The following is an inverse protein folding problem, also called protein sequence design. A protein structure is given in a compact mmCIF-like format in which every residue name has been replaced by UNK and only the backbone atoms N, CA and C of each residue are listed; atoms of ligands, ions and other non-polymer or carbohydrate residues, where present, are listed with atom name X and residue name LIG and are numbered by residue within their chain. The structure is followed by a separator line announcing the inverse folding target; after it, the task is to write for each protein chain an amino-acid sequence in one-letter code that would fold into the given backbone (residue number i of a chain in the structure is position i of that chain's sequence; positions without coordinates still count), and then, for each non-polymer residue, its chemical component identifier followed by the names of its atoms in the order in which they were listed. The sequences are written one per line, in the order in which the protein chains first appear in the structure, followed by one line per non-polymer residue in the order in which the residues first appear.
data_IF_924299459562
#
_entry.id   IF_924299459562
#
_cell.length_a   1.000
_cell.length_b   1.000
_cell.length_c   1.000
_cell.angle_alpha   90.00
_cell.angle_beta   90.00
_cell.angle_gamma   90.00
#
_symmetry.space_group_name_H-M   'P 1'
#
loop_
_entity.id
_entity.type
_entity.pdbx_description
1 polymer ?
#
# COMPACT_ATOMS: atom_id res chain seq x y z
N UNK A 1 -9.28 -8.71 -24.01
CA UNK A 1 -9.21 -8.51 -22.68
C UNK A 1 -8.53 -10.16 -22.29
N UNK A 2 -7.33 -10.53 -21.37
CA UNK A 2 -7.17 -11.53 -20.59
C UNK A 2 -8.26 -12.48 -20.05
N UNK A 3 -8.19 -13.91 -19.55
CA UNK A 3 -9.26 -14.72 -18.90
C UNK A 3 -9.51 -14.27 -17.63
N UNK A 4 -8.31 -13.59 -17.07
CA UNK A 4 -8.82 -13.49 -15.48
C UNK A 4 -9.47 -12.28 -15.12
N UNK A 5 -9.72 -11.50 -16.23
CA UNK A 5 -10.69 -9.90 -16.32
C UNK A 5 -11.81 -10.63 -16.67
N UNK A 6 -12.16 -11.32 -17.93
CA UNK A 6 -13.43 -12.14 -18.35
C UNK A 6 -13.92 -12.29 -17.29
N UNK A 7 -13.36 -13.58 -16.35
CA UNK A 7 -13.95 -14.01 -15.47
C UNK A 7 -14.82 -12.63 -14.13
N UNK A 8 -13.39 -11.99 -13.82
CA UNK A 8 -14.11 -10.92 -12.98
C UNK A 8 -15.23 -9.93 -13.74
N UNK A 9 -15.09 -9.82 -14.79
CA UNK A 9 -15.37 -8.38 -15.72
C UNK A 9 -17.20 -8.74 -15.22
N UNK A 10 -18.16 -9.31 -14.91
CA UNK A 10 -19.52 -9.62 -14.60
C UNK A 10 -19.74 -9.00 -13.49
N UNK A 11 -19.07 -9.21 -12.67
CA UNK A 11 -19.28 -8.67 -11.01
C UNK A 11 -18.82 -7.50 -11.02
N UNK A 12 -17.35 -6.77 -11.70
CA UNK A 12 -17.09 -5.70 -11.31
C UNK A 12 -18.13 -4.71 -11.83
N UNK A 13 -18.53 -4.94 -13.34
CA UNK A 13 -19.27 -3.74 -14.03
C UNK A 13 -20.86 -4.04 -13.27
N UNK A 14 -20.98 -5.15 -12.57
CA UNK A 14 -22.71 -4.59 -11.94
C UNK A 14 -22.26 -3.93 -11.01
N UNK A 15 -21.87 -3.27 -10.88
CA UNK A 15 -21.42 -2.07 -9.70
C UNK A 15 -21.73 -1.02 -10.33
N UNK A 16 -21.60 -0.45 -11.47
CA UNK A 16 -21.40 0.59 -12.46
C UNK A 16 -22.67 0.73 -13.42
N UNK A 17 -24.41 -0.20 -12.77
CA UNK A 17 -24.94 -0.28 -13.30
C UNK A 17 -26.56 -0.44 -12.30
N UNK A 18 -26.38 -0.08 -10.54
CA UNK A 18 -26.87 -0.10 -9.71
C UNK A 18 -28.18 1.17 -9.66
N UNK A 19 -28.01 1.88 -9.68
CA UNK A 19 -28.62 3.62 -9.74
C UNK A 19 -29.38 3.54 -11.24
N UNK A 20 -28.67 3.80 -12.21
CA UNK A 20 -29.40 3.65 -13.92
C UNK A 20 -28.65 5.38 -14.12
N UNK A 21 -28.11 5.78 -12.97
CA UNK A 21 -27.13 7.27 -13.44
C UNK A 21 -26.14 6.96 -14.03
N UNK A 22 -25.89 7.57 -14.69
CA UNK A 22 -24.36 6.97 -15.54
C UNK A 22 -23.16 7.97 -14.74
N UNK A 23 -23.67 9.24 -13.94
CA UNK A 23 -22.60 9.54 -13.20
C UNK A 23 -22.24 9.17 -11.59
N UNK A 24 -23.64 8.51 -11.28
CA UNK A 24 -23.80 8.08 -9.83
C UNK A 24 -22.86 6.57 -10.00
N UNK A 25 -22.99 6.06 -10.92
CA UNK A 25 -22.92 4.61 -11.07
C UNK A 25 -21.62 4.19 -11.47
N UNK A 26 -20.60 5.22 -12.00
CA UNK A 26 -19.54 5.62 -12.38
C UNK A 26 -18.95 5.79 -10.73
N UNK A 27 -18.90 6.57 -9.84
CA UNK A 27 -18.57 6.78 -8.83
C UNK A 27 -18.70 5.35 -8.03
N UNK A 28 -19.76 5.01 -7.67
CA UNK A 28 -19.89 4.04 -7.24
C UNK A 28 -19.35 2.57 -7.66
N UNK A 29 -19.18 2.38 -8.77
CA UNK A 29 -18.40 1.19 -9.46
C UNK A 29 -16.94 1.50 -9.19
N UNK A 30 -16.68 2.48 -9.41
CA UNK A 30 -15.13 2.88 -9.19
C UNK A 30 -14.42 3.05 -7.95
N UNK A 31 -15.40 3.58 -6.65
CA UNK A 31 -15.34 3.10 -5.38
C UNK A 31 -14.93 1.84 -4.98
N UNK A 32 -16.05 0.91 -5.37
CA UNK A 32 -15.99 -0.30 -5.08
C UNK A 32 -14.38 -1.17 -5.36
N UNK A 33 -14.18 -0.83 -6.82
CA UNK A 33 -13.23 -1.40 -7.66
C UNK A 33 -11.73 -0.65 -6.78
N UNK A 34 -11.88 0.42 -6.12
CA UNK A 34 -10.87 1.20 -5.83
C UNK A 34 -10.20 0.64 -4.05
N UNK A 35 -11.70 0.13 -3.39
CA UNK A 35 -12.01 -0.79 -2.05
C UNK A 35 -11.18 -2.17 -2.49
N UNK A 36 -11.57 -2.59 -3.59
CA UNK A 36 -11.03 -4.26 -3.72
C UNK A 36 -9.68 -3.59 -3.78
N UNK A 37 -9.31 -3.00 -4.54
CA UNK A 37 -7.33 -2.60 -4.53
C UNK A 37 -7.04 -2.62 -3.26
N UNK A 38 -7.39 -1.35 -2.56
CA UNK A 38 -6.90 -0.96 -1.27
C UNK A 38 -7.21 -2.59 -0.44
N UNK A 39 -7.84 -2.92 -0.02
CA UNK A 39 -7.96 -4.39 0.34
C UNK A 39 -7.19 -5.51 0.47
N UNK A 40 -6.66 -5.72 -0.96
CA UNK A 40 -6.25 -6.33 -1.35
C UNK A 40 -4.55 -6.39 -1.39
N UNK A 41 -4.49 -4.92 -1.28
CA UNK A 41 -2.95 -4.38 -1.00
C UNK A 41 -2.71 -4.38 0.35
N UNK A 42 -3.60 -4.15 1.42
CA UNK A 42 -3.25 -4.44 2.61
C UNK A 42 -3.11 -5.80 2.87
N UNK A 43 -3.96 -6.54 2.24
CA UNK A 43 -3.24 -8.53 2.48
C UNK A 43 -2.47 -8.26 2.21
N UNK A 44 -2.05 -8.21 0.82
CA UNK A 44 -0.39 -8.54 0.50
C UNK A 44 -0.04 -7.62 1.36
N UNK A 45 0.46 -6.41 1.58
CA UNK A 45 1.21 -5.91 2.29
C UNK A 45 1.08 -6.90 4.26
N UNK A 46 0.18 -7.11 4.55
CA UNK A 46 0.01 -7.67 5.85
C UNK A 46 0.35 -9.23 5.63
N UNK A 47 0.65 -10.14 4.43
CA UNK A 47 1.62 -11.00 4.29
C UNK A 47 3.10 -10.70 4.05
N UNK A 48 3.56 -10.29 3.48
CA UNK A 48 4.44 -9.57 3.41
C UNK A 48 5.04 -9.25 4.56
N UNK A 49 4.63 -8.63 4.99
CA UNK A 49 5.22 -8.43 6.47
C UNK A 49 5.21 -9.41 7.39
N UNK A 50 4.20 -10.13 7.44
CA UNK A 50 4.34 -11.47 8.19
C UNK A 50 5.21 -12.68 8.38
N UNK A 51 5.80 -12.57 6.79
CA UNK A 51 6.43 -13.42 6.30
C UNK A 51 7.79 -13.38 6.38
N UNK A 52 8.37 -11.59 6.58
CA UNK A 52 9.40 -10.99 6.78
C UNK A 52 9.99 -10.38 8.25
N UNK A 53 8.53 -10.93 9.41
CA UNK A 53 8.56 -10.08 10.36
C UNK A 53 9.96 -10.48 10.87
N UNK A 54 10.32 -11.47 11.35
CA UNK A 54 11.44 -11.87 11.71
C UNK A 54 12.68 -11.51 11.40
N UNK A 55 13.05 -11.25 9.91
CA UNK A 55 14.24 -10.73 9.55
C UNK A 55 14.01 -9.22 9.70
N UNK A 56 12.74 -8.79 9.68
CA UNK A 56 13.37 -7.21 9.58
C UNK A 56 13.14 -6.90 11.52
N UNK A 57 12.96 -7.33 12.42
CA UNK A 57 12.92 -6.78 13.84
C UNK A 57 14.53 -7.19 14.18
N UNK A 58 14.83 -7.94 13.39
CA UNK A 58 16.65 -8.04 13.63
C UNK A 58 17.49 -7.27 12.70
N UNK A 59 17.10 -6.77 11.41
CA UNK A 59 18.23 -5.63 10.80
C UNK A 59 17.81 -4.31 11.55
N UNK A 60 16.26 -4.13 11.76
CA UNK A 60 15.78 -3.02 12.77
C UNK A 60 17.09 -3.00 13.99
N UNK A 61 17.38 -3.75 14.68
CA UNK A 61 17.98 -4.06 16.07
C UNK A 61 19.10 -3.54 15.66
N UNK A 62 19.68 -4.35 14.75
CA UNK A 62 20.82 -4.30 14.43
C UNK A 62 21.23 -2.99 14.14
N UNK A 63 20.58 -2.20 12.74
CA UNK A 63 20.57 -0.96 12.67
C UNK A 63 20.79 -0.27 13.63
N UNK A 64 20.08 0.06 14.01
CA UNK A 64 20.26 0.92 16.01
C UNK A 64 21.16 0.81 16.86
N UNK A 65 21.47 -0.47 16.81
CA UNK A 65 22.79 -0.91 17.83
C UNK A 65 24.02 -0.51 16.80
N UNK A 66 24.40 -0.22 15.52
CA UNK A 66 24.98 0.07 14.85
C UNK A 66 25.36 1.47 14.84
N UNK A 67 24.80 1.96 14.37
CA UNK A 67 24.42 3.30 14.86
C UNK A 67 24.48 3.90 15.93
N UNK A 68 24.12 3.89 16.70
CA UNK A 68 24.87 4.32 18.48
C UNK A 68 26.38 3.49 18.88
N UNK A 69 27.16 2.63 17.97
CA UNK A 69 27.89 2.29 17.85
C UNK A 69 29.56 3.36 17.17
N UNK A 70 28.68 3.52 15.90
CA UNK A 70 29.12 4.66 15.32
C UNK A 70 29.72 5.78 16.01
N UNK A 71 28.16 6.27 16.75
CA UNK A 71 28.76 7.78 17.69
C UNK A 71 29.32 7.28 18.55
N UNK A 72 29.19 6.48 19.33
CA UNK A 72 30.46 6.71 20.22
C UNK A 72 31.96 5.99 19.75
N UNK A 73 32.14 4.99 18.58
CA UNK A 73 33.77 5.30 18.28
C UNK A 73 33.80 6.68 17.43
N UNK A 74 32.79 7.92 16.84
CA UNK A 74 33.34 8.78 16.63
C UNK A 74 33.22 10.13 17.78
N UNK A 75 33.00 10.27 18.74
CA UNK A 75 33.07 10.44 20.36
C UNK A 75 34.72 10.08 20.69
N UNK A 76 34.85 8.90 20.47
CA UNK A 76 36.27 8.52 20.98
C UNK A 76 37.33 8.60 20.53
N UNK A 77 37.09 9.19 19.26
CA UNK A 77 38.20 9.72 18.29
C UNK A 77 38.92 8.20 17.59
N UNK A 78 38.02 7.27 17.84
CA UNK A 78 38.55 5.76 16.94
C UNK A 78 38.06 5.36 15.35
N UNK A 79 38.40 6.64 14.71
CA UNK A 79 38.64 6.25 13.27
C UNK A 79 38.30 4.67 12.85
N UNK A 80 38.75 3.79 13.12
CA UNK A 80 38.93 2.41 12.65
C UNK A 80 37.43 1.50 13.04
N UNK A 81 37.66 2.18 14.51
CA UNK A 81 36.14 1.61 14.82
C UNK A 81 34.47 2.08 14.53
N UNK A 82 35.35 4.02 14.26
CA UNK A 82 33.79 4.34 13.53
C UNK A 82 33.60 3.40 12.36
N UNK A 83 34.93 3.81 11.68
CA UNK A 83 34.54 3.22 9.98
C UNK A 83 33.76 1.69 10.00
N UNK A 84 34.49 0.94 10.82
CA UNK A 84 33.76 -0.51 10.96
C UNK A 84 32.43 -0.92 10.98
N UNK A 85 31.84 0.08 12.11
CA UNK A 85 30.23 0.43 12.70
C UNK A 85 29.89 1.33 11.75
N UNK A 86 30.18 2.51 10.91
CA UNK A 86 29.23 2.90 9.72
C UNK A 86 29.18 2.04 8.42
N UNK A 87 30.27 1.11 8.26
CA UNK A 87 29.96 0.17 7.54
C UNK A 87 28.66 -0.94 7.70
N UNK A 88 28.41 -1.59 8.65
CA UNK A 88 27.51 -2.19 9.59
C UNK A 88 26.62 -1.52 9.43
N UNK A 89 26.73 -0.68 9.85
CA UNK A 89 25.28 1.15 9.81
C UNK A 89 24.86 0.62 8.49
N UNK A 90 25.30 1.00 7.53
CA UNK A 90 25.03 1.24 6.15
C UNK A 90 24.22 -0.12 5.62
N UNK A 91 24.83 -1.10 5.54
CA UNK A 91 24.59 -2.29 5.33
C UNK A 91 22.94 -2.87 5.59
N UNK A 92 23.05 -2.32 7.18
CA UNK A 92 21.36 -2.52 7.81
C UNK A 92 20.37 -1.58 7.38
N UNK A 93 20.70 -0.33 6.97
CA UNK A 93 19.94 0.73 6.51
C UNK A 93 19.62 0.08 4.80
N UNK A 94 20.44 -0.51 4.20
CA UNK A 94 20.15 -1.45 3.02
C UNK A 94 18.98 -2.01 2.88
N UNK A 95 19.15 -2.74 3.67
CA UNK A 95 18.39 -3.77 4.19
C UNK A 95 16.59 -3.32 4.74
N UNK A 96 17.01 -2.44 5.70
CA UNK A 96 15.64 -2.00 6.07
C UNK A 96 14.66 -1.16 4.96
N UNK A 97 16.08 -0.16 4.21
CA UNK A 97 15.17 0.31 3.06
C UNK A 97 14.77 -0.52 1.86
N UNK A 98 14.99 -1.38 1.22
CA UNK A 98 14.48 -2.80 0.48
C UNK A 98 13.66 -3.03 1.13
N UNK A 99 13.22 -3.40 2.79
CA UNK A 99 12.06 -4.10 2.84
C UNK A 99 11.26 -3.23 2.62
N UNK A 100 11.08 -1.71 3.16
CA UNK A 100 10.22 -0.63 2.84
C UNK A 100 9.37 -0.19 1.51
N UNK A 101 10.26 -0.60 0.47
CA UNK A 101 10.05 -0.41 -1.17
C UNK A 101 8.91 -1.98 -1.10
N UNK A 102 9.81 -2.90 -0.70
CA UNK A 102 8.66 -3.97 -0.73
C UNK A 102 7.64 -4.26 -0.39
N UNK A 103 7.25 -3.64 1.11
CA UNK A 103 5.86 -3.26 1.70
C UNK A 103 5.36 -2.21 1.08
N UNK A 104 5.67 -1.59 0.23
CA UNK A 104 5.56 -0.06 -0.41
C UNK A 104 4.52 -1.28 -1.87
N UNK A 105 5.42 -1.82 -2.32
CA UNK A 105 5.15 -2.29 -4.02
C UNK A 105 4.13 -3.39 -3.54
N UNK A 106 4.04 -4.27 -2.11
CA UNK A 106 3.36 -4.80 -1.80
C UNK A 106 1.33 -4.26 -1.80
N UNK A 107 1.31 -3.26 -1.43
CA UNK A 107 0.73 -2.36 -1.35
C UNK A 107 0.39 -1.75 -2.89
N UNK A 108 0.64 -1.21 -3.52
CA UNK A 108 0.59 -0.89 -4.63
C UNK A 108 -0.05 -1.53 -6.17
N UNK A 109 0.77 -2.72 -5.90
CA UNK A 109 0.62 -3.99 -7.19
C UNK A 109 -1.17 -4.15 -7.28
N UNK A 110 -1.87 -4.32 -6.65
CA UNK A 110 -3.38 -4.07 -7.19
C UNK A 110 -4.21 -3.43 -8.02
N UNK A 111 -3.57 -2.06 -7.88
CA UNK A 111 -4.19 -0.82 -8.45
C UNK A 111 -3.78 -0.86 -9.38
N UNK A 112 -2.47 -1.53 -10.29
CA UNK A 112 -2.33 -1.34 -11.67
C UNK A 112 -3.20 -2.63 -12.29
N UNK A 113 -3.20 -3.58 -11.47
CA UNK A 113 -4.78 -4.58 -12.03
C UNK A 113 -5.76 -4.16 -12.26
N UNK A 114 -6.22 -2.81 -11.52
CA UNK A 114 -7.70 -2.24 -11.38
C UNK A 114 -7.42 -1.58 -12.18
N UNK A 115 -6.80 -0.59 -12.58
CA UNK A 115 -6.25 0.23 -14.09
C UNK A 115 -6.39 -0.52 -15.06
N UNK A 116 -5.76 -1.24 -15.67
CA UNK A 116 -5.65 -2.46 -16.35
C UNK A 116 -6.84 -2.87 -16.79
N UNK A 117 -7.94 -3.51 -15.65
CA UNK A 117 -9.12 -3.78 -16.10
C UNK A 117 -10.04 -2.61 -16.66
N UNK A 118 -9.87 -1.50 -15.69
CA UNK A 118 -10.80 0.02 -16.36
C UNK A 118 -10.45 0.59 -17.47
N UNK A 119 -8.92 0.19 -17.97
CA UNK A 119 -8.63 0.20 -19.23
C UNK A 119 -9.20 -0.11 -20.23
N UNK A 120 -9.83 -1.35 -20.15
CA UNK A 120 -10.37 -2.64 -21.12
C UNK A 120 -12.33 -2.06 -20.87
N UNK A 121 -12.34 -1.42 -20.59
CA UNK A 121 -13.87 -1.04 -20.39
C UNK A 121 -14.43 0.61 -20.52
N UNK A 122 -13.40 1.53 -19.87
CA UNK A 122 -13.08 3.06 -19.78
C UNK A 122 -12.50 3.67 -20.52
N UNK A 123 -11.51 3.54 -21.21
CA UNK A 123 -10.52 3.91 -22.07
C UNK A 123 -10.72 4.61 -22.80
N UNK A 124 -12.12 4.71 -23.79
CA UNK A 124 -12.57 5.82 -24.39
C UNK A 124 -13.75 6.67 -24.03
N UNK A 125 -13.52 6.61 -22.37
CA UNK A 125 -14.59 7.31 -21.69
C UNK A 125 -14.19 7.88 -20.94
N UNK A 126 -14.50 9.50 -21.85
CA UNK A 126 -14.38 10.92 -20.99
C UNK A 126 -15.59 11.16 -19.70
N UNK A 127 -14.63 11.17 -18.40
CA UNK A 127 -15.74 11.76 -17.22
C UNK A 127 -15.82 12.85 -17.06
N UNK A 128 -16.85 13.51 -17.27
CA UNK A 128 -16.78 15.39 -17.28
C UNK A 128 -17.10 15.21 -15.62
N UNK A 129 -16.11 16.54 -15.66
CA UNK A 129 -15.83 16.33 -13.91
C UNK A 129 -17.24 17.91 -13.33
N UNK A 130 -18.32 17.39 -12.70
CA UNK A 130 -19.56 18.41 -12.18
C UNK A 130 -18.45 19.31 -11.71
N UNK A 131 -19.57 20.68 -12.50
CA UNK A 131 -19.24 21.70 -12.10
C UNK A 131 -17.90 22.61 -13.01
N UNK A 132 -17.13 22.03 -13.63
CA UNK A 132 -16.10 22.27 -14.66
C UNK A 132 -16.27 21.90 -15.93
N UNK A 133 -15.89 22.69 -17.21
CA UNK A 133 -16.13 22.09 -18.45
C UNK A 133 -14.55 21.70 -18.91
N UNK A 134 -14.36 20.97 -17.94
CA UNK A 134 -13.32 19.47 -18.26
C UNK A 134 -13.38 18.24 -18.05
N UNK A 135 -13.11 17.26 -18.69
CA UNK A 135 -12.75 16.03 -18.75
C UNK A 135 -11.83 15.48 -18.01
N UNK A 136 -11.83 14.81 -17.32
CA UNK A 136 -11.06 13.36 -16.53
C UNK A 136 -10.72 12.39 -17.22
N UNK A 137 -9.69 11.72 -17.45
CA UNK A 137 -9.88 10.07 -17.78
C UNK A 137 -9.85 9.45 -16.79
N UNK A 138 -10.20 8.23 -17.36
CA UNK A 138 -10.72 6.76 -16.09
C UNK A 138 -9.37 7.06 -14.84
N UNK A 139 -8.02 7.19 -15.08
CA UNK A 139 -7.05 7.39 -14.37
C UNK A 139 -6.91 8.22 -13.42
N UNK A 140 -7.64 9.67 -13.98
CA UNK A 140 -7.70 10.84 -12.90
C UNK A 140 -8.95 10.40 -11.94
N UNK A 141 -9.94 9.85 -12.59
CA UNK A 141 -10.89 9.58 -11.86
C UNK A 141 -10.73 8.57 -10.66
N UNK A 142 -10.10 7.49 -10.93
CA UNK A 142 -9.86 6.17 -10.30
C UNK A 142 -8.51 6.69 -8.98
N UNK A 143 -7.71 7.23 -9.31
CA UNK A 143 -7.27 8.03 -8.15
C UNK A 143 -7.69 8.77 -7.68
N UNK A 144 -8.80 9.91 -7.60
CA UNK A 144 -9.23 10.68 -6.77
C UNK A 144 -10.06 9.93 -5.99
N UNK A 145 -10.87 8.98 -6.79
CA UNK A 145 -11.93 8.19 -5.97
C UNK A 145 -10.91 7.01 -4.78
N UNK A 146 -9.78 6.39 -5.60
CA UNK A 146 -9.09 5.77 -4.49
C UNK A 146 -8.10 6.77 -3.53
N UNK A 147 -8.12 7.51 -3.79
CA UNK A 147 -7.55 8.30 -2.72
C UNK A 147 -8.24 8.76 -1.28
N UNK A 148 -9.81 9.02 -1.90
CA UNK A 148 -10.87 8.96 -0.89
C UNK A 148 -11.11 8.16 -0.02
N UNK A 149 -11.07 7.23 -0.76
CA UNK A 149 -11.40 5.76 -0.40
C UNK A 149 -10.29 5.39 0.90
N UNK A 150 -8.86 5.19 0.52
CA UNK A 150 -7.82 5.32 1.51
C UNK A 150 -8.38 6.46 2.53
N UNK A 151 -8.74 7.27 2.54
CA UNK A 151 -9.23 8.68 3.28
C UNK A 151 -10.08 8.06 4.42
N UNK A 152 -11.26 7.69 3.88
CA UNK A 152 -12.37 7.20 4.24
C UNK A 152 -12.38 5.82 5.36
N UNK A 153 -11.05 5.03 4.93
CA UNK A 153 -11.05 4.20 5.20
C UNK A 153 -10.23 4.07 7.17
N UNK A 154 -9.16 5.16 6.82
CA UNK A 154 -8.49 5.36 7.80
C UNK A 154 -9.47 6.22 8.87
N UNK A 155 -10.65 6.50 8.76
CA UNK A 155 -11.41 6.79 9.66
C UNK A 155 -12.54 5.96 10.10
N UNK A 156 -12.33 5.12 9.60
CA UNK A 156 -13.41 3.70 10.53
C UNK A 156 -12.52 2.97 11.52
N UNK A 157 -12.93 2.94 12.75
CA UNK A 157 -12.37 2.91 14.03
C UNK A 157 -11.82 1.18 13.91
N UNK A 158 -13.30 0.51 13.07
CA UNK A 158 -13.12 -1.06 13.32
C UNK A 158 -11.89 -1.62 12.78
N UNK A 159 -11.57 -1.26 11.96
CA UNK A 159 -9.73 -1.63 11.19
C UNK A 159 -8.92 -1.09 12.39
N UNK A 160 -8.97 -0.15 12.88
CA UNK A 160 -7.75 -0.27 14.20
C UNK A 160 -7.87 -1.65 14.86
N UNK A 161 -8.43 -1.70 15.31
CA UNK A 161 -8.79 -3.16 16.58
C UNK A 161 -8.02 -4.20 15.87
N UNK A 162 -8.06 -4.59 14.25
CA UNK A 162 -7.49 -6.03 14.33
C UNK A 162 -5.92 -5.54 14.06
N UNK A 163 -5.50 -4.53 13.30
CA UNK A 163 -3.99 -4.61 13.95
C UNK A 163 -3.58 -4.29 15.00
N UNK A 164 -4.10 -3.76 16.23
CA UNK A 164 -3.87 -4.39 17.44
C UNK A 164 -4.09 -6.04 18.04
N UNK A 165 -4.41 -6.75 17.57
CA UNK A 165 -4.80 -8.25 17.47
C UNK A 165 -3.27 -8.60 16.76
N UNK A 166 -2.76 -8.49 15.81
CA UNK A 166 -2.34 -8.62 15.06
C UNK A 166 -0.59 -8.66 15.15
N UNK A 167 -0.62 -7.17 15.49
CA UNK A 167 0.97 -6.23 15.84
C UNK A 167 0.83 -6.66 17.27
N UNK A 168 -0.14 -7.43 18.09
CA UNK A 168 0.24 -7.19 20.08
C UNK A 168 1.35 -7.55 20.35
N UNK A 169 2.75 -7.50 21.48
CA UNK A 169 3.32 -8.33 21.57
C UNK A 169 2.56 -9.61 22.22
N UNK A 170 3.11 -10.49 21.63
CA UNK A 170 2.74 -11.98 22.67
C UNK A 170 3.76 -11.91 24.04
N UNK A 171 2.91 -10.56 25.05
CA UNK A 171 3.85 -11.08 26.08
C UNK A 171 2.50 -10.30 27.06
N UNK A 172 1.71 -11.53 27.14
CA UNK A 172 0.58 -12.17 28.14
C UNK A 172 0.96 -13.48 28.75
N UNK A 173 2.25 -13.96 29.58
CA UNK A 173 2.44 -14.70 30.23
C UNK A 173 3.22 -14.34 31.60
N UNK A 174 2.02 -13.36 32.47
CA UNK A 174 2.22 -13.61 33.90
C UNK A 174 1.05 -14.27 34.46
#
# INVERSE_FOLDING_TARGET
MPLFYQVLDPYLIWFYRITGHAGVDMVVGTLVVALIALLAGELSTFLAFRLTRKRVDRYAEAAERYQTLSIDALKAGNKEAYTAANKLANDAFGHSFFQQLTLSAAFLWPVFFALAWMQYRFLNIEIRIPGTNRSLGFIGAFIVVYVAAYFLRKRLPWLRRIKGIVTGPLTGAH
#
